data_IF_464799276765
#
_entry.id   IF_464799276765
#
_cell.length_a   1.000
_cell.length_b   1.000
_cell.length_c   1.000
_cell.angle_alpha   90.00
_cell.angle_beta   90.00
_cell.angle_gamma   90.00
#
_symmetry.space_group_name_H-M   'P 1'
#
loop_
_entity.id
_entity.type
_entity.pdbx_description
1 polymer ?
#
# COMPACT_ATOMS: atom_id res chain seq x y z
N UNK A 1 13.25 -0.95 13.75
CA UNK A 1 11.94 -1.54 14.40
C UNK A 1 12.52 -3.37 14.23
N UNK A 2 12.75 -4.47 14.56
CA UNK A 2 12.82 -5.78 14.67
C UNK A 2 11.64 -6.36 14.22
N UNK A 3 11.58 -6.70 12.81
CA UNK A 3 10.77 -7.83 12.41
C UNK A 3 11.32 -8.86 13.12
N UNK A 4 11.08 -9.33 14.16
CA UNK A 4 12.31 -10.29 14.81
C UNK A 4 11.93 -11.68 14.22
N UNK A 5 10.46 -11.71 14.27
CA UNK A 5 9.61 -13.07 13.58
C UNK A 5 10.20 -13.57 12.17
N UNK A 6 10.14 -12.72 10.93
CA UNK A 6 10.71 -12.54 10.06
C UNK A 6 12.01 -13.19 9.72
N UNK A 7 12.81 -12.00 10.78
CA UNK A 7 14.25 -12.53 10.57
C UNK A 7 14.47 -13.81 11.01
N UNK A 8 13.95 -14.37 12.18
CA UNK A 8 14.33 -15.43 13.16
C UNK A 8 14.10 -17.04 11.96
N UNK A 9 13.29 -16.43 11.16
CA UNK A 9 13.65 -17.58 9.90
C UNK A 9 14.02 -17.46 8.36
N UNK A 10 15.46 -16.33 8.91
CA UNK A 10 15.67 -15.96 7.64
C UNK A 10 15.04 -15.53 6.54
N UNK A 11 13.80 -14.81 6.81
CA UNK A 11 13.11 -14.42 5.48
C UNK A 11 13.09 -12.43 5.47
N UNK A 12 13.24 -12.46 4.50
CA UNK A 12 13.54 -10.85 4.53
C UNK A 12 11.71 -9.93 4.47
N UNK A 13 11.68 -9.30 5.05
CA UNK A 13 10.60 -8.64 5.51
C UNK A 13 10.18 -7.78 3.51
N UNK A 14 9.12 -8.40 3.32
CA UNK A 14 8.44 -7.33 2.04
C UNK A 14 8.24 -5.78 2.66
N UNK A 15 8.27 -5.81 3.82
CA UNK A 15 7.82 -4.60 4.14
C UNK A 15 8.72 -3.75 4.46
N UNK A 16 8.24 -1.98 3.99
CA UNK A 16 8.88 -1.00 4.36
C UNK A 16 9.23 -1.24 5.80
N UNK A 17 9.35 0.23 6.43
CA UNK A 17 9.06 0.05 8.02
C UNK A 17 8.37 1.51 8.05
N UNK A 18 7.96 2.41 6.89
CA UNK A 18 7.19 2.94 7.21
C UNK A 18 6.43 3.63 5.78
N UNK A 19 4.94 3.29 5.51
CA UNK A 19 3.70 4.02 4.70
C UNK A 19 3.48 5.22 4.78
N UNK A 20 3.79 5.97 3.81
CA UNK A 20 3.16 7.44 3.52
C UNK A 20 1.64 7.17 2.17
N UNK A 21 0.46 8.38 2.20
CA UNK A 21 -0.30 8.05 1.57
C UNK A 21 0.06 8.21 -0.39
N UNK A 22 -0.36 7.57 -0.85
CA UNK A 22 -0.20 7.66 -2.13
C UNK A 22 -1.02 8.80 -2.84
N UNK A 23 -1.09 9.81 -3.28
CA UNK A 23 -1.84 10.72 -3.94
C UNK A 23 -1.09 11.75 -5.10
N UNK A 24 -2.13 11.66 -5.85
CA UNK A 24 -1.69 12.46 -6.87
C UNK A 24 0.23 11.98 -8.06
N UNK A 25 -0.13 10.16 -7.58
CA UNK A 25 0.88 9.44 -8.48
C UNK A 25 2.47 9.78 -7.38
N UNK A 26 2.38 10.49 -5.96
CA UNK A 26 3.50 10.84 -5.68
C UNK A 26 3.01 9.93 -3.68
N UNK A 27 4.31 9.63 -3.20
CA UNK A 27 3.98 9.34 -1.91
C UNK A 27 4.13 10.86 -0.70
N UNK A 28 2.85 10.56 -0.29
CA UNK A 28 2.96 12.26 0.65
C UNK A 28 2.67 11.84 2.25
N UNK A 29 3.46 12.65 2.81
CA UNK A 29 3.23 12.28 4.41
C UNK A 29 2.23 12.95 4.60
N UNK A 30 1.39 12.09 5.61
CA UNK A 30 0.33 12.86 6.17
C UNK A 30 0.36 13.90 6.70
N UNK A 31 -0.56 14.74 6.78
CA UNK A 31 -0.96 16.34 7.19
C UNK A 31 0.29 16.92 8.56
N UNK A 32 0.00 16.00 9.20
CA UNK A 32 -0.43 16.06 10.52
C UNK A 32 0.85 15.26 11.05
N UNK A 33 1.83 14.57 10.01
CA UNK A 33 2.75 13.55 10.26
C UNK A 33 2.66 12.29 11.45
N UNK A 34 1.24 12.00 11.37
CA UNK A 34 1.28 11.26 12.48
C UNK A 34 0.97 9.72 11.77
N UNK A 35 1.43 8.91 12.47
CA UNK A 35 1.45 7.64 12.08
C UNK A 35 1.17 6.53 13.09
N UNK A 36 0.63 5.35 12.57
CA UNK A 36 0.25 4.26 13.90
C UNK A 36 1.11 2.60 13.40
N UNK A 37 1.16 1.86 14.22
CA UNK A 37 1.99 0.86 13.68
C UNK A 37 1.08 -0.34 13.82
N UNK A 38 1.43 -0.70 12.54
CA UNK A 38 0.38 -1.95 12.24
C UNK A 38 0.89 -3.06 12.59
N UNK A 39 0.23 -4.43 13.24
CA UNK A 39 0.37 -5.37 14.15
C UNK A 39 0.70 -6.86 13.36
N UNK A 40 1.69 -7.30 13.65
CA UNK A 40 1.11 -9.03 12.72
C UNK A 40 0.11 -9.81 13.99
N UNK A 41 -0.68 -10.55 13.41
CA UNK A 41 -0.98 -11.52 14.24
C UNK A 41 -0.10 -12.63 14.41
N UNK A 42 0.99 -13.25 13.89
CA UNK A 42 1.38 -14.32 13.79
C UNK A 42 2.62 -13.79 15.20
N UNK A 43 2.93 -12.84 15.39
CA UNK A 43 4.07 -12.88 16.14
C UNK A 43 3.20 -11.52 17.91
N UNK A 44 2.49 -11.08 17.23
CA UNK A 44 1.49 -9.74 18.43
C UNK A 44 2.52 -8.34 18.06
N UNK A 45 3.55 -8.57 17.02
CA UNK A 45 4.64 -6.84 17.54
C UNK A 45 4.30 -6.50 16.23
N UNK A 46 4.33 -5.08 15.80
CA UNK A 46 4.21 -4.05 14.94
C UNK A 46 5.39 -5.02 13.52
N UNK A 47 5.41 -4.74 12.88
CA UNK A 47 5.98 -4.67 11.39
C UNK A 47 6.31 -3.54 10.38
N UNK A 48 5.25 -2.43 10.56
CA UNK A 48 5.71 -1.45 9.92
C UNK A 48 4.51 -0.18 10.30
N UNK A 49 4.96 1.02 9.93
CA UNK A 49 4.17 2.03 10.50
C UNK A 49 3.30 2.36 9.20
N UNK A 50 2.07 2.76 9.36
CA UNK A 50 1.18 3.62 8.40
C UNK A 50 0.50 5.12 8.81
N UNK A 51 0.27 5.94 7.48
CA UNK A 51 0.24 7.13 7.53
C UNK A 51 -1.47 6.80 8.67
N UNK A 52 -1.57 7.94 9.69
CA UNK A 52 -2.96 8.29 10.32
C UNK A 52 -3.26 9.58 9.95
N UNK A 53 -3.84 9.34 8.88
CA UNK A 53 -4.68 10.56 8.00
C UNK A 53 -6.07 11.16 8.89
N UNK A 54 -6.07 12.53 8.10
CA UNK A 54 -7.17 13.37 8.87
C UNK A 54 -7.77 13.39 7.96
N UNK A 55 -8.90 14.93 7.92
CA UNK A 55 -9.77 15.44 7.15
C UNK A 55 -9.14 15.65 5.76
N UNK A 56 -8.00 16.38 6.09
CA UNK A 56 -6.99 17.46 5.38
C UNK A 56 -6.38 16.28 4.66
N UNK A 57 -5.96 15.07 4.97
CA UNK A 57 -5.43 14.49 3.81
C UNK A 57 -6.70 13.88 2.82
N UNK A 58 -7.90 13.28 3.36
CA UNK A 58 -8.95 13.11 2.71
C UNK A 58 -8.83 14.27 1.81
N UNK A 59 -9.04 15.50 1.93
CA UNK A 59 -9.68 16.57 0.82
C UNK A 59 -8.57 16.21 -0.16
N UNK A 60 -6.81 16.43 0.11
CA UNK A 60 -6.23 16.20 -0.98
C UNK A 60 -6.49 15.05 -1.52
N UNK A 61 -6.60 13.73 -0.99
CA UNK A 61 -6.72 12.68 -2.41
C UNK A 61 -7.94 12.86 -3.25
N UNK A 62 -9.17 13.25 -2.34
CA UNK A 62 -10.34 13.70 -3.26
C UNK A 62 -9.96 14.60 -4.30
N UNK A 63 -8.89 15.92 -4.21
CA UNK A 63 -8.44 16.56 -5.23
C UNK A 63 -7.94 16.40 -6.04
N UNK A 64 -7.20 15.19 -6.10
CA UNK A 64 -6.29 14.52 -7.13
C UNK A 64 -7.28 13.62 -7.60
N UNK A 65 -8.29 12.79 -7.25
CA UNK A 65 -9.52 12.27 -8.39
C UNK A 65 -10.26 13.19 -9.10
N UNK A 66 -10.51 14.23 -8.64
CA UNK A 66 -11.21 15.06 -9.17
C UNK A 66 -10.42 15.43 -10.42
N UNK A 67 -9.06 15.76 -10.52
CA UNK A 67 -8.29 16.50 -10.98
C UNK A 67 -8.29 15.32 -12.40
N UNK A 68 -8.16 13.77 -11.92
CA UNK A 68 -7.85 13.02 -13.00
C UNK A 68 -9.53 12.29 -13.63
N UNK A 69 -10.37 12.25 -12.84
CA UNK A 69 -11.60 12.29 -13.23
C UNK A 69 -11.92 12.30 -14.94
N UNK A 70 -11.60 13.38 -15.75
CA UNK A 70 -11.92 13.43 -16.82
C UNK A 70 -11.26 12.98 -17.59
N UNK A 71 -9.84 13.24 -17.88
CA UNK A 71 -8.85 12.18 -18.35
C UNK A 71 -9.52 10.62 -18.43
N UNK A 72 -9.30 10.43 -17.10
CA UNK A 72 -9.83 8.70 -16.90
C UNK A 72 -11.16 8.69 -17.99
N UNK A 73 -12.42 9.00 -17.74
CA UNK A 73 -13.61 9.47 -17.97
C UNK A 73 -13.62 9.22 -19.27
N UNK A 74 -12.86 9.63 -20.46
CA UNK A 74 -12.53 9.84 -21.58
C UNK A 74 -11.56 8.40 -22.15
N UNK A 75 -11.13 7.88 -21.13
CA UNK A 75 -10.67 6.32 -21.99
C UNK A 75 -11.23 5.57 -22.26
N UNK A 76 -11.01 4.53 -23.22
CA UNK A 76 -11.72 3.53 -23.64
C UNK A 76 -11.71 2.11 -22.67
N UNK A 77 -13.00 1.43 -22.76
CA UNK A 77 -13.49 0.06 -22.23
C UNK A 77 -11.94 -0.69 -22.69
N UNK A 78 -11.41 -0.75 -23.96
CA UNK A 78 -10.45 -1.59 -24.50
C UNK A 78 -9.35 -0.80 -23.62
N UNK A 79 -8.78 0.22 -23.52
CA UNK A 79 -7.68 0.82 -22.66
C UNK A 79 -7.33 0.39 -21.33
N UNK A 80 -9.38 0.55 -20.49
CA UNK A 80 -9.26 0.01 -18.78
C UNK A 80 -8.97 -1.24 -18.83
N UNK A 81 -9.26 -1.97 -19.56
CA UNK A 81 -8.90 -3.75 -19.89
C UNK A 81 -7.89 -4.29 -19.98
N UNK A 82 -7.06 -3.41 -20.84
CA UNK A 82 -5.51 -3.60 -20.78
C UNK A 82 -4.59 -3.16 -19.90
N UNK A 83 -5.17 -2.09 -18.97
CA UNK A 83 -4.27 -1.59 -17.55
C UNK A 83 -4.71 -2.65 -16.59
N UNK A 84 -5.95 -2.83 -16.47
CA UNK A 84 -6.35 -4.08 -15.73
C UNK A 84 -5.38 -5.76 -15.82
N UNK A 85 -5.87 -6.45 -17.17
CA UNK A 85 -4.49 -7.07 -17.42
C UNK A 85 -3.05 -6.63 -17.07
N UNK A 86 -2.68 -6.08 -17.28
CA UNK A 86 -1.20 -5.53 -16.85
C UNK A 86 -0.81 -5.65 -15.47
N UNK A 87 -1.80 -5.05 -14.68
CA UNK A 87 -1.60 -5.11 -13.28
C UNK A 87 -1.59 -6.59 -12.87
N UNK A 88 -2.66 -7.58 -13.41
CA UNK A 88 -2.99 -8.66 -13.28
C UNK A 88 -1.25 -9.38 -13.01
N UNK A 89 -0.60 -9.16 -14.46
CA UNK A 89 0.55 -9.65 -14.64
C UNK A 89 1.61 -9.28 -13.92
N UNK A 90 1.64 -7.94 -13.28
CA UNK A 90 2.34 -7.45 -13.05
C UNK A 90 2.12 -8.63 -11.04
N UNK A 91 0.96 -8.37 -10.21
CA UNK A 91 0.84 -9.11 -9.74
C UNK A 91 1.31 -10.83 -9.71
N UNK A 92 1.13 -11.32 -10.60
CA UNK A 92 1.50 -12.86 -10.91
C UNK A 92 2.99 -12.71 -10.99
N UNK A 93 3.68 -12.08 -11.40
CA UNK A 93 5.11 -11.29 -11.18
C UNK A 93 5.79 -11.72 -9.90
N UNK A 94 5.01 -10.68 -9.22
CA UNK A 94 4.81 -10.99 -7.76
C UNK A 94 4.77 -11.35 -6.53
N UNK A 95 4.04 -12.74 -7.15
CA UNK A 95 3.21 -13.41 -6.31
C UNK A 95 3.60 -14.10 -5.11
N UNK A 96 5.10 -14.18 -4.50
CA UNK A 96 5.54 -15.00 -3.67
C UNK A 96 5.34 -14.15 -2.51
N UNK A 97 5.59 -12.74 -3.31
CA UNK A 97 6.24 -11.38 -2.11
C UNK A 97 4.97 -10.60 -2.04
N UNK A 98 3.68 -10.92 -2.65
CA UNK A 98 2.23 -10.21 -2.06
C UNK A 98 1.84 -11.62 -1.30
N UNK A 99 2.14 -12.42 -1.54
CA UNK A 99 1.52 -13.64 -0.62
C UNK A 99 2.18 -14.12 0.50
N UNK A 100 3.21 -13.63 0.89
CA UNK A 100 4.17 -12.95 2.00
C UNK A 100 3.46 -12.12 2.44
N UNK A 101 3.36 -10.67 1.59
CA UNK A 101 2.66 -9.55 2.41
C UNK A 101 1.36 -10.13 3.35
N UNK A 102 0.41 -10.53 2.66
CA UNK A 102 -0.79 -11.60 2.94
C UNK A 102 -0.48 -11.57 4.14
N UNK A 103 0.54 -12.90 4.63
CA UNK A 103 0.39 -13.92 5.42
C UNK A 103 0.54 -12.87 6.49
N UNK A 104 1.84 -11.88 6.50
CA UNK A 104 2.05 -11.32 7.92
C UNK A 104 1.43 -10.20 8.42
N UNK A 105 0.40 -9.84 7.13
CA UNK A 105 -0.74 -8.65 7.76
C UNK A 105 -1.50 -9.30 8.69
N UNK A 106 -2.62 -10.78 7.37
CA UNK A 106 -4.04 -11.57 8.72
C UNK A 106 -3.48 -12.86 8.95
N UNK A 107 -2.23 -12.69 8.69
CA UNK A 107 -1.68 -14.52 9.68
C UNK A 107 -2.37 -15.65 9.14
N UNK A 108 -3.02 -15.69 7.85
CA UNK A 108 -3.13 -16.72 6.55
C UNK A 108 -2.28 -17.81 6.61
#
# INVERSE_FOLDING_TARGET
MAYTTLKNLGIKSPYKEKYDNFIGGKWVKPVDGRYFENITPISGKPFCEVARSNEKDIELALDAAHTAKDAWGKTSTTERANILLKIADVMEQNLEIISLAETIDNGK
#
